data_IF_115167579217
#
_entry.id   IF_115167579217
#
_cell.length_a   1.000
_cell.length_b   1.000
_cell.length_c   1.000
_cell.angle_alpha   90.00
_cell.angle_beta   90.00
_cell.angle_gamma   90.00
#
_symmetry.space_group_name_H-M   'P 1'
#
loop_
_entity.id
_entity.type
_entity.pdbx_description
1 polymer ?
#
# COMPACT_ATOMS: atom_id res chain seq x y z
N UNK A 1 -26.73 -2.20 19.46
CA UNK A 1 -27.07 -3.01 19.62
C UNK A 1 -28.47 -3.30 19.80
N UNK A 2 -29.48 -2.59 20.40
CA UNK A 2 -31.03 -2.57 21.07
C UNK A 2 -31.40 -3.50 21.97
N UNK A 3 -30.27 -4.07 22.72
CA UNK A 3 -29.80 -4.95 23.75
C UNK A 3 -30.32 -4.54 25.07
N UNK A 4 -30.86 -4.92 25.65
CA UNK A 4 -30.88 -4.58 27.44
C UNK A 4 -29.57 -4.95 28.43
N UNK A 5 -29.50 -4.15 29.29
CA UNK A 5 -28.43 -4.57 30.24
C UNK A 5 -28.12 -5.67 30.63
N UNK A 6 -29.44 -6.40 31.01
CA UNK A 6 -29.55 -7.75 31.02
C UNK A 6 -29.27 -8.86 30.43
N UNK A 7 -29.44 -8.59 29.37
CA UNK A 7 -29.21 -9.53 28.07
C UNK A 7 -27.47 -8.99 27.67
N UNK A 8 -26.88 -7.83 27.97
CA UNK A 8 -25.09 -7.19 27.54
C UNK A 8 -24.76 -8.44 28.45
N UNK A 9 -25.25 -8.39 30.19
CA UNK A 9 -24.39 -9.13 30.98
C UNK A 9 -24.07 -10.64 30.81
N UNK A 10 -25.96 -11.23 30.58
CA UNK A 10 -25.73 -12.54 29.94
C UNK A 10 -25.14 -13.25 29.21
N UNK A 11 -24.37 -12.37 28.14
CA UNK A 11 -23.66 -12.89 26.98
C UNK A 11 -22.74 -12.36 27.47
N UNK A 12 -21.72 -11.49 28.57
CA UNK A 12 -20.99 -11.35 28.73
C UNK A 12 -20.27 -12.59 29.48
N UNK A 13 -20.99 -13.09 30.41
CA UNK A 13 -21.08 -13.78 31.61
C UNK A 13 -21.03 -15.54 30.58
N UNK A 14 -21.62 -15.58 29.67
CA UNK A 14 -21.31 -17.21 28.51
C UNK A 14 -19.87 -17.00 27.76
N UNK A 15 -19.41 -15.82 27.43
CA UNK A 15 -18.57 -15.42 26.79
C UNK A 15 -16.79 -15.72 27.98
N UNK A 16 -17.43 -15.72 28.83
CA UNK A 16 -16.25 -15.66 30.00
C UNK A 16 -15.69 -16.87 30.04
N UNK A 17 -16.20 -18.13 29.81
CA UNK A 17 -16.40 -19.20 29.31
C UNK A 17 -15.71 -20.14 28.86
N UNK A 18 -15.70 -19.11 26.98
CA UNK A 18 -15.74 -19.32 26.24
C UNK A 18 -13.80 -19.01 25.74
N UNK A 19 -12.79 -19.72 24.68
CA UNK A 19 -11.78 -19.15 24.06
C UNK A 19 -11.88 -18.02 23.27
N UNK A 20 -11.40 -17.19 23.19
CA UNK A 20 -11.44 -15.53 22.46
C UNK A 20 -11.73 -15.65 21.18
N UNK A 21 -11.16 -16.69 20.15
CA UNK A 21 -11.52 -16.98 18.71
C UNK A 21 -12.91 -17.83 18.90
N UNK A 22 -13.82 -18.75 19.55
CA UNK A 22 -14.90 -19.25 20.07
C UNK A 22 -16.28 -18.06 20.36
N UNK A 23 -15.59 -17.14 21.16
CA UNK A 23 -16.75 -15.90 21.55
C UNK A 23 -16.54 -14.73 20.45
N UNK A 24 -15.22 -14.23 19.67
CA UNK A 24 -15.52 -13.62 18.38
C UNK A 24 -16.13 -14.59 17.55
N UNK A 25 -16.36 -15.75 17.26
CA UNK A 25 -17.70 -16.20 16.20
C UNK A 25 -18.67 -16.71 16.27
N UNK A 26 -18.51 -16.64 18.13
CA UNK A 26 -20.11 -16.39 18.42
C UNK A 26 -21.06 -15.02 18.59
N UNK A 27 -20.26 -14.15 19.01
CA UNK A 27 -20.79 -12.77 18.39
C UNK A 27 -21.42 -12.37 17.37
N UNK A 28 -20.52 -13.26 16.01
CA UNK A 28 -20.70 -12.99 14.32
C UNK A 28 -21.91 -14.04 14.32
N UNK A 29 -21.87 -14.71 14.61
CA UNK A 29 -23.02 -15.90 14.13
C UNK A 29 -24.31 -14.77 15.17
N UNK A 30 -24.28 -15.05 16.50
CA UNK A 30 -26.07 -14.98 16.84
C UNK A 30 -25.90 -13.38 16.72
N UNK A 31 -25.01 -12.52 16.97
CA UNK A 31 -25.50 -10.86 17.55
C UNK A 31 -25.09 -9.85 15.67
N UNK A 32 -24.66 -11.21 14.89
CA UNK A 32 -23.92 -10.09 13.90
C UNK A 32 -23.07 -9.00 13.89
N UNK A 33 -22.17 -9.58 15.01
CA UNK A 33 -21.12 -8.10 15.25
C UNK A 33 -19.25 -8.66 14.57
N UNK A 34 -19.82 -7.64 13.48
CA UNK A 34 -18.46 -8.29 12.30
C UNK A 34 -17.59 -7.23 12.99
N UNK A 35 -16.83 -6.77 13.83
CA UNK A 35 -16.06 -6.34 14.59
C UNK A 35 -15.49 -6.89 15.50
N UNK A 36 -16.06 -8.14 15.81
CA UNK A 36 -15.36 -8.48 16.91
C UNK A 36 -14.27 -9.71 16.61
N UNK A 37 -13.71 -9.61 15.65
CA UNK A 37 -12.13 -10.02 15.14
C UNK A 37 -11.17 -8.91 15.36
N UNK A 38 -11.95 -7.76 14.96
CA UNK A 38 -10.70 -6.45 15.01
C UNK A 38 -10.57 -6.38 16.52
N UNK A 39 -11.75 -5.83 17.32
CA UNK A 39 -11.29 -6.13 18.84
C UNK A 39 -10.25 -7.56 19.43
N UNK A 40 -10.56 -8.25 19.29
CA UNK A 40 -9.36 -9.36 19.39
C UNK A 40 -8.12 -9.39 19.01
N UNK A 41 -8.36 -8.80 17.94
CA UNK A 41 -6.69 -8.46 17.26
C UNK A 41 -6.31 -7.28 18.21
N UNK A 42 -6.79 -6.06 18.79
CA UNK A 42 -6.30 -5.08 19.52
C UNK A 42 -6.08 -5.57 20.52
N UNK A 43 -6.86 -6.35 21.36
CA UNK A 43 -6.61 -7.23 22.66
C UNK A 43 -5.44 -7.66 22.86
N UNK A 44 -5.00 -8.97 21.77
CA UNK A 44 -4.08 -9.68 21.29
C UNK A 44 -2.75 -9.21 21.44
N UNK A 45 -2.67 -7.50 20.98
CA UNK A 45 -2.00 -6.73 20.60
C UNK A 45 -1.27 -6.05 22.06
N UNK A 46 -2.42 -5.93 22.71
CA UNK A 46 -2.28 -4.94 24.32
C UNK A 46 -2.06 -5.98 25.54
N UNK A 47 -1.69 -7.49 25.52
CA UNK A 47 -1.53 -8.09 26.76
C UNK A 47 -0.14 -8.76 27.30
N UNK A 48 0.62 -8.54 26.32
CA UNK A 48 2.46 -8.53 26.82
C UNK A 48 2.86 -7.54 27.75
N UNK A 49 3.42 -8.42 28.33
CA UNK A 49 4.24 -7.61 29.49
C UNK A 49 5.52 -6.62 28.87
N UNK A 50 6.02 -5.78 29.19
CA UNK A 50 6.82 -5.15 29.19
C UNK A 50 8.31 -6.23 28.32
N UNK A 51 8.51 -6.88 28.97
CA UNK A 51 9.48 -8.12 29.01
C UNK A 51 9.07 -8.67 27.65
N UNK A 52 7.74 -9.52 27.10
CA UNK A 52 7.63 -9.59 26.54
C UNK A 52 7.81 -9.23 25.27
N UNK A 53 7.13 -7.78 25.33
CA UNK A 53 7.58 -6.91 23.82
C UNK A 53 8.90 -7.26 23.39
N UNK A 54 9.50 -6.52 24.83
CA UNK A 54 10.55 -6.79 24.10
C UNK A 54 12.02 -7.66 23.91
N UNK A 55 11.50 -8.90 24.17
CA UNK A 55 11.33 -10.50 23.37
C UNK A 55 11.06 -10.58 22.25
N UNK A 56 9.92 -9.99 21.65
CA UNK A 56 9.20 -10.28 20.35
C UNK A 56 10.27 -9.31 19.74
N UNK A 57 10.42 -8.32 20.16
CA UNK A 57 11.07 -7.13 19.05
C UNK A 57 12.53 -7.87 19.00
N UNK A 58 13.49 -8.67 19.68
CA UNK A 58 14.62 -8.85 19.62
C UNK A 58 14.76 -10.33 18.66
N UNK A 59 13.62 -11.17 19.05
CA UNK A 59 13.73 -12.19 18.39
C UNK A 59 13.38 -11.97 16.80
N UNK A 60 12.31 -10.67 16.77
CA UNK A 60 12.47 -10.46 14.41
C UNK A 60 13.67 -9.63 14.64
N UNK A 61 13.97 -8.95 15.17
CA UNK A 61 15.19 -8.05 14.82
C UNK A 61 16.39 -9.19 14.58
N UNK A 62 16.51 -10.27 15.43
CA UNK A 62 17.59 -11.48 14.93
C UNK A 62 17.47 -12.24 13.43
N UNK A 63 16.11 -12.21 13.31
CA UNK A 63 15.59 -12.48 11.74
C UNK A 63 16.49 -11.59 10.96
N UNK A 64 15.56 -10.26 10.85
CA UNK A 64 16.03 -9.34 9.50
C UNK A 64 16.62 -8.34 10.76
N UNK A 65 17.13 -7.27 9.97
CA UNK A 65 17.41 -6.21 9.85
C UNK A 65 16.79 -5.11 10.08
N UNK A 66 16.41 -4.23 11.15
CA UNK A 66 15.76 -3.49 11.07
C UNK A 66 15.20 -2.30 10.06
N UNK A 67 16.09 -2.08 8.86
CA UNK A 67 15.95 -1.72 7.97
C UNK A 67 15.06 -2.54 6.78
N UNK A 68 14.84 -4.16 6.74
CA UNK A 68 14.17 -4.77 6.57
C UNK A 68 12.62 -4.60 6.43
N UNK A 69 12.40 -4.68 7.73
CA UNK A 69 10.70 -4.15 8.14
C UNK A 69 10.31 -2.79 8.11
N UNK A 70 11.47 -1.33 8.01
CA UNK A 70 11.18 -0.05 7.65
C UNK A 70 11.17 0.35 6.23
N UNK A 71 11.85 -0.77 5.50
CA UNK A 71 11.70 -0.56 4.12
C UNK A 71 10.24 -1.44 3.70
N UNK A 72 9.64 -2.69 4.19
CA UNK A 72 8.62 -2.81 3.42
C UNK A 72 7.38 -1.86 3.71
N UNK A 73 7.22 -1.41 4.97
CA UNK A 73 6.19 -0.63 5.46
C UNK A 73 6.83 0.82 4.73
N UNK A 74 7.34 1.69 4.49
CA UNK A 74 8.02 2.48 3.72
C UNK A 74 7.20 2.26 2.17
N UNK A 75 7.45 0.68 1.82
CA UNK A 75 6.96 0.48 0.33
C UNK A 75 5.33 0.31 0.09
N UNK A 76 4.78 -0.33 1.08
CA UNK A 76 3.24 -0.12 1.40
C UNK A 76 2.63 1.33 0.84
N UNK A 77 3.30 2.45 1.67
CA UNK A 77 3.27 3.24 1.46
C UNK A 77 3.27 4.26 0.30
N UNK A 78 4.82 3.67 0.23
CA UNK A 78 5.03 4.83 -1.23
C UNK A 78 4.32 4.21 -2.44
N UNK A 79 4.23 3.38 -2.41
CA UNK A 79 3.69 2.30 -3.62
C UNK A 79 1.84 2.93 -4.12
N UNK A 80 0.66 3.00 -3.20
CA UNK A 80 -0.31 3.63 -3.05
C UNK A 80 0.08 5.58 -3.18
N UNK A 81 0.66 6.16 -2.94
CA UNK A 81 1.03 7.49 -2.80
C UNK A 81 1.89 8.18 -4.68
N UNK A 82 2.69 6.77 -4.66
CA UNK A 82 3.53 6.94 -6.51
C UNK A 82 2.79 6.59 -7.06
N UNK A 83 1.19 5.70 -6.48
CA UNK A 83 0.13 5.30 -8.01
C UNK A 83 -0.72 6.62 -8.34
N UNK A 84 -1.13 7.56 -6.94
CA UNK A 84 -1.85 8.25 -7.57
C UNK A 84 -1.02 9.61 -8.06
N UNK A 85 -0.04 10.03 -7.57
CA UNK A 85 0.76 11.33 -8.09
C UNK A 85 1.39 10.82 -9.85
N UNK A 86 1.82 9.18 -9.94
CA UNK A 86 1.79 9.18 -11.46
C UNK A 86 0.70 9.22 -12.18
N UNK A 87 -0.51 8.97 -12.03
CA UNK A 87 -1.90 9.12 -12.30
C UNK A 87 -2.24 10.56 -12.61
N UNK A 88 -2.20 11.54 -11.73
CA UNK A 88 -2.10 12.74 -11.38
C UNK A 88 -0.97 13.29 -12.79
N UNK A 89 0.31 13.13 -12.29
CA UNK A 89 1.13 13.50 -13.35
C UNK A 89 1.44 13.20 -14.49
N UNK A 90 0.74 11.88 -15.23
CA UNK A 90 0.88 11.83 -16.64
C UNK A 90 -0.51 12.45 -16.85
N UNK A 91 -1.53 12.27 -16.43
CA UNK A 91 -2.79 13.28 -16.62
C UNK A 91 -2.35 14.48 -17.05
N UNK A 92 -1.79 15.23 -16.11
CA UNK A 92 -1.37 16.61 -16.48
C UNK A 92 -0.26 16.56 -17.69
N UNK A 93 0.78 15.77 -18.12
CA UNK A 93 1.45 16.11 -18.90
C UNK A 93 0.83 15.71 -20.33
N UNK A 94 0.18 15.03 -20.54
CA UNK A 94 -1.17 15.07 -21.45
C UNK A 94 -2.05 15.99 -21.45
N UNK A 95 -2.97 16.57 -20.97
CA UNK A 95 -3.51 17.45 -20.67
C UNK A 95 -3.24 19.23 -21.14
N UNK A 96 -1.53 19.14 -20.94
CA UNK A 96 -0.64 20.48 -21.60
C UNK A 96 -0.82 20.18 -23.10
N UNK A 97 -1.09 19.19 -23.78
CA UNK A 97 -0.51 19.20 -25.43
C UNK A 97 -1.70 19.46 -26.07
N UNK A 98 -3.35 18.95 -25.42
CA UNK A 98 -4.45 19.29 -25.60
C UNK A 98 -4.77 21.47 -25.37
N UNK A 99 -3.61 21.86 -25.30
CA UNK A 99 -4.12 23.55 -24.95
C UNK A 99 -4.11 23.78 -26.87
N UNK A 100 -4.72 24.43 -27.11
CA UNK A 100 -4.99 25.04 -28.78
C UNK A 100 -3.33 25.16 -28.93
N UNK A 101 -2.88 26.07 -28.86
CA UNK A 101 -1.39 26.71 -29.84
C UNK A 101 -0.54 25.15 -29.03
N UNK A 102 -0.48 24.83 -28.66
CA UNK A 102 0.43 22.70 -28.40
C UNK A 102 0.16 22.35 -29.40
N UNK A 103 -1.23 22.14 -29.56
CA UNK A 103 -1.53 21.03 -30.11
C UNK A 103 -1.32 21.02 -32.25
N UNK A 104 -1.67 22.78 -32.13
CA UNK A 104 -1.02 23.00 -33.90
C UNK A 104 0.11 22.97 -33.85
N UNK A 105 1.22 23.27 -32.45
CA UNK A 105 2.87 23.13 -32.94
C UNK A 105 3.56 21.50 -33.01
N UNK A 106 2.77 20.69 -32.28
CA UNK A 106 3.17 19.15 -32.28
C UNK A 106 2.49 18.59 -33.42
N UNK A 107 1.36 19.30 -34.03
CA UNK A 107 1.04 18.42 -35.63
C UNK A 107 1.95 19.05 -36.63
N UNK A 108 2.83 20.30 -36.80
CA UNK A 108 3.45 20.66 -37.34
C UNK A 108 4.74 19.75 -37.48
N UNK A 109 5.77 19.02 -36.49
CA UNK A 109 6.59 18.23 -36.22
C UNK A 109 6.29 16.80 -37.26
N UNK A 110 7.45 16.46 -37.57
CA UNK A 110 6.96 14.64 -39.04
C UNK A 110 7.58 14.17 -37.03
N UNK A 111 6.47 13.54 -36.21
CA UNK A 111 6.91 12.88 -34.97
C UNK A 111 5.39 11.35 -35.13
N UNK A 112 5.82 10.50 -35.33
CA UNK A 112 4.81 9.46 -35.08
C UNK A 112 4.48 9.54 -33.43
N UNK A 113 3.09 8.70 -34.00
CA UNK A 113 1.85 8.64 -32.80
C UNK A 113 2.35 8.01 -31.37
N UNK A 114 3.52 7.15 -32.34
CA UNK A 114 4.44 5.65 -31.18
C UNK A 114 5.61 7.19 -30.43
N UNK A 115 6.70 7.64 -31.00
CA UNK A 115 7.31 8.65 -30.72
C UNK A 115 7.07 9.47 -29.97
N UNK A 116 5.82 10.25 -30.02
CA UNK A 116 5.16 11.26 -29.18
C UNK A 116 4.64 10.55 -27.84
N UNK A 117 4.13 9.61 -27.72
CA UNK A 117 3.17 9.13 -26.45
C UNK A 117 4.63 7.57 -25.69
N UNK A 118 5.54 7.55 -26.11
CA UNK A 118 6.88 7.10 -25.70
C UNK A 118 7.79 8.49 -25.36
N UNK A 119 7.91 8.86 -25.67
CA UNK A 119 8.53 10.40 -24.96
C UNK A 119 7.62 10.96 -24.33
N UNK A 120 6.73 11.04 -23.74
CA UNK A 120 5.77 11.52 -22.40
C UNK A 120 5.85 10.40 -21.55
N UNK A 121 5.71 8.85 -21.47
CA UNK A 121 5.72 8.45 -20.92
C UNK A 121 7.14 8.12 -20.00
N UNK A 122 7.87 8.03 -21.12
CA UNK A 122 9.65 8.15 -20.33
C UNK A 122 10.10 9.27 -20.07
N UNK A 123 9.44 10.13 -19.96
CA UNK A 123 9.56 11.22 -19.26
C UNK A 123 8.40 11.46 -17.84
N UNK A 124 7.46 11.38 -17.90
CA UNK A 124 6.68 10.61 -16.73
C UNK A 124 7.80 10.48 -15.86
N UNK A 125 7.75 8.53 -16.42
CA UNK A 125 8.45 7.58 -15.36
C UNK A 125 10.02 8.00 -15.16
N UNK A 126 10.99 9.12 -15.70
CA UNK A 126 11.57 9.53 -14.98
C UNK A 126 11.69 10.29 -14.27
N UNK A 127 10.79 11.07 -14.50
CA UNK A 127 10.40 12.23 -13.09
C UNK A 127 9.45 11.34 -11.88
N UNK A 128 9.04 10.35 -11.84
CA UNK A 128 8.15 9.25 -10.93
C UNK A 128 9.65 8.48 -10.79
N UNK A 129 10.51 8.03 -10.81
CA UNK A 129 11.56 7.73 -10.67
C UNK A 129 12.64 8.17 -9.75
N UNK A 130 12.84 9.91 -10.29
CA UNK A 130 13.84 11.06 -9.34
C UNK A 130 12.42 11.47 -8.28
N UNK A 131 11.46 11.05 -7.99
CA UNK A 131 10.55 11.33 -6.92
C UNK A 131 10.72 10.62 -5.74
N UNK A 132 10.91 9.25 -6.28
CA UNK A 132 11.01 7.56 -5.67
C UNK A 132 12.46 7.50 -4.83
N UNK A 133 13.20 7.74 -5.63
CA UNK A 133 14.89 8.48 -5.06
C UNK A 133 14.97 9.27 -3.96
N UNK A 134 14.36 10.17 -4.10
CA UNK A 134 14.19 11.66 -3.17
C UNK A 134 13.33 11.09 -2.15
N UNK A 135 12.48 10.07 -2.06
CA UNK A 135 11.76 9.49 -1.26
C UNK A 135 12.60 8.25 -0.56
N UNK A 136 13.30 7.72 -0.66
CA UNK A 136 13.90 6.77 -0.60
C UNK A 136 15.12 7.26 0.12
N UNK A 137 15.60 8.28 -0.13
CA UNK A 137 17.00 9.18 0.37
C UNK A 137 16.41 9.50 1.87
N UNK A 138 15.19 10.17 1.82
CA UNK A 138 14.63 10.98 3.04
C UNK A 138 14.69 9.49 4.05
N UNK A 139 13.66 8.81 3.80
CA UNK A 139 13.19 7.46 4.61
C UNK A 139 14.08 6.67 5.01
N UNK A 140 15.26 6.48 4.21
CA UNK A 140 16.57 5.84 5.04
C UNK A 140 17.32 6.67 5.68
N UNK A 141 17.20 8.08 5.79
CA UNK A 141 17.97 8.89 6.61
C UNK A 141 17.18 8.95 7.96
N UNK A 142 15.65 8.94 7.88
CA UNK A 142 14.66 8.32 9.34
C UNK A 142 14.88 7.14 9.76
N UNK A 143 15.30 6.26 9.17
CA UNK A 143 15.46 4.98 9.60
C UNK A 143 16.81 5.20 10.08
N UNK A 144 18.08 5.55 9.44
CA UNK A 144 19.27 5.22 10.30
C UNK A 144 19.37 6.04 11.71
N UNK A 145 18.50 7.13 11.08
CA UNK A 145 18.30 7.84 12.50
C UNK A 145 17.78 7.21 14.01
N UNK A 146 16.66 6.27 13.55
CA UNK A 146 15.73 5.79 14.92
C UNK A 146 16.74 4.66 14.81
N UNK A 147 17.55 3.90 14.03
CA UNK A 147 18.23 2.87 14.13
C UNK A 147 19.72 3.01 15.35
N UNK A 148 20.14 3.63 14.87
CA UNK A 148 21.53 4.34 16.06
C UNK A 148 20.82 4.88 16.94
N UNK A 149 20.02 5.38 17.43
CA UNK A 149 19.17 5.48 18.94
C UNK A 149 18.85 4.42 19.18
N UNK A 150 18.49 3.60 18.73
CA UNK A 150 18.37 2.09 19.29
C UNK A 150 19.12 0.93 19.39
N UNK A 151 20.36 1.84 18.85
CA UNK A 151 20.90 0.10 18.43
C UNK A 151 20.79 -1.05 17.96
N UNK A 152 19.92 -0.73 16.81
CA UNK A 152 19.55 -1.82 15.79
C UNK A 152 20.74 -1.75 14.61
N UNK A 153 20.62 -2.72 13.79
CA UNK A 153 21.42 -3.25 12.55
C UNK A 153 20.17 -2.17 11.14
N UNK A 154 21.29 -2.08 10.79
CA UNK A 154 21.02 -0.98 9.08
C UNK A 154 21.13 -2.11 7.62
N UNK A 155 20.48 -2.01 7.09
CA UNK A 155 21.16 -2.24 5.93
C UNK A 155 20.48 -1.75 4.67
N UNK A 156 21.06 -0.58 3.67
CA UNK A 156 20.27 0.44 2.85
C UNK A 156 19.84 -0.19 1.73
N UNK A 157 20.53 -1.42 1.27
CA UNK A 157 19.89 -2.30 0.34
C UNK A 157 18.66 -2.48 0.43
N UNK A 158 17.86 -2.74 1.47
CA UNK A 158 16.73 -3.33 1.55
C UNK A 158 15.41 -2.57 1.14
N UNK A 159 15.82 -1.00 1.40
CA UNK A 159 15.06 0.23 0.68
C UNK A 159 15.06 0.61 -0.98
N UNK A 160 16.26 -0.05 -1.62
CA UNK A 160 16.77 0.02 -2.77
C UNK A 160 15.85 -1.38 -3.32
N UNK A 161 16.17 -2.38 -3.03
CA UNK A 161 15.59 -3.96 -3.11
C UNK A 161 14.10 -3.39 -2.99
N UNK A 162 13.28 -3.44 -2.24
CA UNK A 162 12.07 -3.45 -2.01
C UNK A 162 11.27 -1.99 -3.37
N UNK A 163 11.92 -0.51 -3.64
CA UNK A 163 11.75 0.11 -4.53
C UNK A 163 11.38 -0.19 -6.11
N UNK A 164 12.44 -1.39 -6.12
CA UNK A 164 12.50 -1.94 -7.97
C UNK A 164 12.01 -3.08 -7.53
N UNK A 165 11.46 -3.90 -6.49
CA UNK A 165 10.81 -4.99 -6.65
C UNK A 165 9.17 -4.48 -6.67
N UNK A 166 9.15 -3.64 -5.98
CA UNK A 166 7.26 -3.32 -5.26
C UNK A 166 6.74 -2.28 -5.71
N UNK A 167 7.39 -0.89 -5.80
CA UNK A 167 7.02 0.39 -6.51
C UNK A 167 7.10 0.29 -7.73
N UNK A 168 8.62 0.44 -8.42
CA UNK A 168 8.67 0.21 -10.01
C UNK A 168 7.62 0.01 -10.62
N UNK A 169 7.24 -1.42 -10.59
CA UNK A 169 6.34 -2.43 -11.63
C UNK A 169 5.37 -1.64 -11.28
N UNK A 170 4.65 -1.10 -10.04
CA UNK A 170 3.56 -0.16 -9.87
C UNK A 170 3.04 0.91 -10.77
N UNK A 171 4.35 1.75 -10.98
CA UNK A 171 4.56 2.97 -11.47
C UNK A 171 4.71 2.40 -13.30
N UNK A 172 5.08 1.71 -13.84
CA UNK A 172 4.93 1.23 -15.17
C UNK A 172 3.85 0.60 -15.43
N UNK A 173 3.42 0.25 -14.98
CA UNK A 173 1.80 -0.57 -15.27
C UNK A 173 0.63 0.57 -15.43
N UNK A 174 0.78 1.33 -14.52
CA UNK A 174 0.77 2.94 -14.95
C UNK A 174 1.03 3.72 -15.60
N UNK A 175 2.03 3.96 -15.97
CA UNK A 175 2.14 4.27 -17.41
C UNK A 175 2.30 3.50 -19.10
N UNK A 176 2.02 2.13 -18.13
CA UNK A 176 1.55 1.10 -19.42
C UNK A 176 -0.04 1.36 -19.66
N UNK A 177 -1.10 1.91 -18.94
CA UNK A 177 -2.46 1.91 -18.77
C UNK A 177 -2.51 3.07 -19.31
N UNK A 178 -1.67 4.42 -19.27
CA UNK A 178 -1.89 5.58 -20.28
C UNK A 178 -1.46 4.99 -21.46
N UNK A 179 -0.26 4.03 -21.87
CA UNK A 179 0.03 3.93 -23.11
C UNK A 179 -1.35 3.42 -23.88
N UNK A 180 -1.49 2.51 -23.63
CA UNK A 180 -2.39 1.86 -24.00
C UNK A 180 -3.58 2.46 -24.78
N UNK A 181 -4.37 3.83 -23.34
CA UNK A 181 -5.44 4.08 -23.46
C UNK A 181 -5.10 5.20 -24.47
N UNK A 182 -4.46 5.91 -24.51
CA UNK A 182 -3.68 6.98 -25.78
C UNK A 182 -3.90 6.41 -27.06
N UNK A 183 -3.20 5.27 -27.52
CA UNK A 183 -3.36 4.48 -28.73
C UNK A 183 -4.48 4.27 -29.22
N UNK A 184 -5.42 3.73 -28.32
CA UNK A 184 -6.67 3.23 -28.61
C UNK A 184 -7.77 4.03 -29.18
N UNK A 185 -7.62 5.29 -27.53
CA UNK A 185 -9.12 5.92 -27.45
C UNK A 185 -8.36 7.48 -28.07
N UNK A 186 -7.43 7.41 -28.84
CA UNK A 186 -6.51 8.73 -29.46
C UNK A 186 -6.59 9.78 -27.97
N UNK A 187 -6.93 9.55 -26.70
CA UNK A 187 -7.16 10.54 -25.63
C UNK A 187 -7.05 9.63 -24.58
N UNK A 188 -5.63 9.61 -23.98
CA UNK A 188 -5.69 9.38 -22.29
C UNK A 188 -6.53 9.09 -21.30
N UNK A 189 -7.21 10.49 -21.40
CA UNK A 189 -7.85 11.02 -19.96
C UNK A 189 -8.83 9.94 -19.89
N UNK A 190 -9.25 9.05 -20.34
CA UNK A 190 -10.31 7.73 -19.38
C UNK A 190 -9.19 7.20 -18.52
N UNK A 191 -7.69 6.67 -18.77
CA UNK A 191 -7.03 6.17 -17.67
C UNK A 191 -7.15 6.51 -16.38
N UNK A 192 -7.83 8.31 -16.55
CA UNK A 192 -7.22 8.44 -15.23
C UNK A 192 -8.89 7.97 -14.18
N UNK A 193 -10.14 7.71 -14.69
CA UNK A 193 -10.74 7.52 -13.79
C UNK A 193 -10.13 5.38 -13.53
N UNK A 194 -10.23 4.79 -14.75
CA UNK A 194 -10.16 3.77 -14.47
C UNK A 194 -8.62 3.53 -13.70
N UNK A 195 -7.70 3.85 -13.82
CA UNK A 195 -6.51 4.35 -12.43
C UNK A 195 -7.01 4.17 -11.09
N UNK A 196 -7.81 5.65 -11.03
CA UNK A 196 -7.87 5.66 -9.77
C UNK A 196 -8.73 4.39 -9.11
N UNK A 197 -9.88 4.01 -9.86
CA UNK A 197 -10.68 2.81 -9.75
C UNK A 197 -9.95 1.63 -9.24
N UNK A 198 -8.81 1.48 -10.01
CA UNK A 198 -8.03 0.20 -9.75
C UNK A 198 -7.23 0.61 -8.45
N UNK A 199 -6.51 1.54 -8.17
CA UNK A 199 -5.68 2.14 -6.91
C UNK A 199 -6.88 1.67 -5.77
N UNK A 200 -7.97 2.32 -5.92
CA UNK A 200 -8.73 2.05 -4.44
C UNK A 200 -9.21 0.25 -4.59
N UNK A 201 -9.50 -0.37 -5.29
CA UNK A 201 -9.85 -1.75 -5.70
C UNK A 201 -8.51 -2.41 -4.70
N UNK A 202 -7.03 -2.04 -5.61
CA UNK A 202 -5.72 -2.95 -5.35
C UNK A 202 -5.76 -2.33 -3.58
N UNK A 203 -6.29 -0.98 -3.06
CA UNK A 203 -5.59 -0.97 -1.62
C UNK A 203 -6.93 -1.36 -1.06
N UNK A 204 -8.10 -2.32 -1.44
CA UNK A 204 -8.99 -3.05 -0.41
C UNK A 204 -8.24 -4.23 -0.29
N UNK A 205 -8.41 -4.96 0.87
CA UNK A 205 -8.01 -5.69 1.28
C UNK A 205 -9.48 -6.96 1.41
N UNK A 206 -8.75 -8.37 1.33
CA UNK A 206 -9.74 -9.30 1.35
C UNK A 206 -9.34 -9.36 2.85
N UNK A 207 -10.41 -10.50 3.76
CA UNK A 207 -10.69 -11.32 4.84
C UNK A 207 -10.90 -12.36 4.50
N UNK A 208 -10.04 -13.34 4.85
CA UNK A 208 -10.62 -14.77 4.90
C UNK A 208 -11.43 -15.17 5.63
N UNK A 209 -12.06 -16.58 6.08
CA UNK A 209 -13.13 -16.88 7.31
C UNK A 209 -12.21 -16.93 8.62
N UNK A 210 -10.49 -16.98 8.34
CA UNK A 210 -9.53 -17.47 9.45
C UNK A 210 -9.39 -15.59 9.63
N UNK A 211 -9.55 -14.96 9.53
CA UNK A 211 -9.74 -13.52 9.76
C UNK A 211 -8.22 -13.02 9.07
N UNK A 212 -7.37 -13.42 8.37
CA UNK A 212 -5.94 -13.20 7.36
C UNK A 212 -6.58 -12.18 6.50
N UNK A 213 -5.38 -11.10 6.34
CA UNK A 213 -5.94 -10.48 5.45
C UNK A 213 -5.28 -10.47 4.24
N UNK A 214 -6.37 -10.44 3.19
CA UNK A 214 -5.26 -11.07 1.78
C UNK A 214 -4.99 -9.56 0.71
N UNK A 215 -4.23 -9.87 -0.31
CA UNK A 215 -3.91 -9.02 -1.32
C UNK A 215 -5.50 -9.22 -1.84
N UNK A 216 -6.54 -8.42 -2.82
CA UNK A 216 -7.36 -9.01 -3.43
C UNK A 216 -6.29 -9.68 -5.02
N UNK A 217 -7.34 -10.37 -5.74
CA UNK A 217 -6.79 -10.86 -7.04
C UNK A 217 -6.41 -9.92 -7.91
N UNK A 218 -5.13 -9.90 -9.00
CA UNK A 218 -4.76 -9.05 -10.02
C UNK A 218 -4.35 -7.52 -9.43
N UNK A 219 -4.23 -7.49 -7.92
CA UNK A 219 -3.26 -6.25 -7.64
C UNK A 219 -2.17 -6.72 -7.52
N UNK A 220 -1.29 -5.34 -8.74
CA UNK A 220 0.27 -5.19 -8.51
C UNK A 220 0.42 -4.28 -7.45
N UNK A 221 0.04 -3.77 -6.90
CA UNK A 221 -0.25 -3.10 -5.61
C UNK A 221 0.44 -3.84 -4.59
N UNK A 222 1.31 -4.07 -4.22
CA UNK A 222 2.00 -5.01 -3.06
C UNK A 222 1.37 -4.05 -1.73
N UNK A 223 0.75 -4.92 -0.58
CA UNK A 223 0.35 -4.80 0.20
C UNK A 223 1.04 -5.43 0.94
N UNK A 224 1.46 -4.80 2.18
CA UNK A 224 1.59 -5.56 3.78
C UNK A 224 1.36 -5.32 4.77
N UNK A 225 0.11 -6.39 4.76
CA UNK A 225 -0.81 -6.51 5.36
C UNK A 225 -0.73 -6.66 6.83
N UNK A 226 -0.53 -6.20 8.36
CA UNK A 226 0.02 -6.25 9.67
C UNK A 226 0.45 -5.63 9.97
N UNK A 227 1.12 -5.60 11.04
CA UNK A 227 2.31 -5.02 11.91
C UNK A 227 3.35 -5.03 11.47
N UNK A 228 3.98 -3.81 12.14
CA UNK A 228 5.90 -3.94 11.42
C UNK A 228 6.71 -4.76 11.60
N UNK A 229 6.33 -5.92 12.47
CA UNK A 229 7.09 -7.75 12.00
C UNK A 229 6.84 -7.89 11.16
N UNK A 230 5.15 -7.86 10.61
CA UNK A 230 4.83 -9.00 10.14
C UNK A 230 3.80 -8.55 8.68
N UNK A 231 5.15 -8.25 7.83
CA UNK A 231 5.51 -8.05 6.78
C UNK A 231 5.80 -8.91 5.86
N UNK A 232 6.04 -10.64 6.06
CA UNK A 232 6.46 -11.80 5.35
C UNK A 232 5.33 -12.27 4.48
#
# INVERSE_FOLDING_TARGET
FGMSEAEAEAVISEMKQMKITEACQYLKTEYHFNGANSVYEDVSWYQGSPEEVNRYIRENLEKHPFSYYFGRKFTDFASLHMAFFATVLLAFLFFQDMRKNTYELLHTKPMTAFQYIAGKISSGFLIMTAALVIMNIVFIILCYATAVKSGFAMNILDFVQNSILYVLPNILMICCVYAVTALLFKNPLPAVPALVLYIIYSNMLTWDSKGQCHARPFSIMVRFPGNFFETE
#
